data_IF_569563287827
#
_entry.id   IF_569563287827
#
_cell.length_a   1.000
_cell.length_b   1.000
_cell.length_c   1.000
_cell.angle_alpha   90.00
_cell.angle_beta   90.00
_cell.angle_gamma   90.00
#
_symmetry.space_group_name_H-M   'P 1'
#
loop_
_entity.id
_entity.type
_entity.pdbx_description
1 polymer ?
#
# COMPACT_ATOMS: atom_id res chain seq x y z
N UNK A 1 -17.26 10.14 -2.52
CA UNK A 1 -16.03 10.54 -2.51
C UNK A 1 -14.92 10.45 -3.82
N UNK A 2 -13.48 11.19 -3.73
CA UNK A 2 -12.97 11.49 -4.42
C UNK A 2 -11.47 10.31 -4.30
N UNK A 3 -11.10 9.60 -5.38
CA UNK A 3 -9.98 8.77 -5.34
C UNK A 3 -9.33 9.24 -6.22
N UNK A 4 -7.80 9.39 -5.45
CA UNK A 4 -6.31 10.33 -6.39
C UNK A 4 -5.85 9.20 -7.00
N UNK A 5 -5.30 8.63 -8.10
CA UNK A 5 -4.41 7.78 -8.60
C UNK A 5 -3.09 7.86 -8.87
N UNK A 6 -2.18 8.04 -7.76
CA UNK A 6 -0.92 8.08 -9.03
C UNK A 6 -0.24 7.15 -9.47
N UNK A 7 0.33 6.87 -10.95
CA UNK A 7 0.82 5.53 -11.39
C UNK A 7 2.37 5.90 -11.56
N UNK A 8 3.34 5.56 -11.80
CA UNK A 8 4.78 5.92 -12.66
C UNK A 8 4.67 4.98 -14.00
N UNK A 9 4.65 5.31 -14.95
CA UNK A 9 4.49 4.91 -16.07
C UNK A 9 5.79 5.00 -17.10
N UNK A 10 6.36 5.38 -17.29
CA UNK A 10 7.53 5.95 -17.56
C UNK A 10 8.52 6.60 -17.31
N UNK A 11 8.22 7.04 -16.12
CA UNK A 11 9.40 7.62 -14.95
C UNK A 11 10.42 6.64 -15.32
N UNK A 12 11.61 7.53 -14.79
CA UNK A 12 12.94 7.12 -14.56
C UNK A 12 13.26 7.45 -13.12
N UNK A 13 12.69 7.00 -12.24
CA UNK A 13 13.24 7.32 -11.12
C UNK A 13 14.89 7.93 -10.54
N UNK A 14 15.73 7.22 -11.54
CA UNK A 14 17.27 7.34 -11.05
C UNK A 14 17.23 8.89 -11.53
N UNK A 15 16.71 9.45 -12.31
CA UNK A 15 16.60 10.70 -12.92
C UNK A 15 16.41 12.13 -11.52
N UNK A 16 15.76 11.22 -10.54
CA UNK A 16 15.50 12.09 -9.27
C UNK A 16 15.74 11.46 -7.81
N UNK A 17 17.02 12.33 -7.06
CA UNK A 17 17.62 11.90 -6.11
C UNK A 17 16.64 11.46 -5.31
N UNK A 18 15.97 12.47 -5.08
CA UNK A 18 14.37 12.10 -3.51
C UNK A 18 13.87 11.03 -3.82
N UNK A 19 14.17 9.86 -4.64
CA UNK A 19 13.10 8.90 -4.68
C UNK A 19 13.24 7.98 -5.55
N UNK A 20 15.10 8.08 -6.35
CA UNK A 20 15.59 6.85 -6.63
C UNK A 20 15.87 5.41 -5.62
N UNK A 21 15.86 5.63 -4.19
CA UNK A 21 16.05 4.55 -3.71
C UNK A 21 14.78 4.11 -3.23
N UNK A 22 13.39 4.73 -3.37
CA UNK A 22 12.21 4.31 -2.71
C UNK A 22 11.02 4.02 -3.99
N UNK A 23 11.58 4.12 -5.05
CA UNK A 23 10.02 4.03 -5.96
C UNK A 23 10.94 3.27 -7.33
N UNK A 24 9.81 2.70 -8.31
CA UNK A 24 9.65 2.12 -9.50
C UNK A 24 8.68 2.80 -10.29
N UNK A 25 9.05 1.77 -11.70
CA UNK A 25 8.26 2.45 -12.50
C UNK A 25 7.52 1.40 -13.50
N UNK A 26 6.71 1.33 -14.01
CA UNK A 26 6.45 0.12 -15.52
C UNK A 26 7.70 0.28 -16.46
N UNK A 27 8.14 1.09 -16.76
CA UNK A 27 9.30 1.22 -17.83
C UNK A 27 10.46 0.39 -17.06
N UNK A 28 10.99 0.81 -15.56
CA UNK A 28 12.17 0.22 -15.07
C UNK A 28 12.17 -1.35 -14.96
N UNK A 29 10.48 -1.83 -14.54
CA UNK A 29 10.12 -3.50 -14.00
C UNK A 29 9.97 -3.71 -15.29
N UNK A 30 9.47 -3.26 -16.54
CA UNK A 30 9.06 -3.93 -18.14
C UNK A 30 10.75 -3.94 -18.97
N UNK A 31 11.75 -3.01 -18.53
CA UNK A 31 12.48 -2.32 -19.14
C UNK A 31 12.43 -1.76 -20.20
N UNK A 32 11.44 -1.45 -21.12
CA UNK A 32 10.48 -0.54 -21.92
C UNK A 32 9.94 0.61 -21.97
N UNK A 33 9.81 1.78 -22.38
CA UNK A 33 8.26 2.75 -22.39
C UNK A 33 7.42 2.03 -22.76
N UNK A 34 6.25 2.14 -22.30
CA UNK A 34 4.61 1.34 -22.27
C UNK A 34 3.80 3.11 -22.34
N UNK A 35 2.77 2.84 -23.41
CA UNK A 35 1.77 3.55 -24.25
C UNK A 35 0.85 3.99 -22.55
N UNK A 36 1.02 4.89 -22.26
CA UNK A 36 -0.03 5.50 -21.14
C UNK A 36 -1.54 5.25 -21.29
N UNK A 37 -1.32 5.46 -22.49
CA UNK A 37 -3.27 5.07 -22.90
C UNK A 37 -4.00 3.91 -23.05
N UNK A 38 -2.81 2.98 -23.40
CA UNK A 38 -3.59 1.43 -22.91
C UNK A 38 -3.10 1.18 -21.74
N UNK A 39 -2.44 1.59 -20.52
CA UNK A 39 -2.25 1.21 -19.23
C UNK A 39 -3.34 2.32 -18.10
N UNK A 40 -3.96 3.02 -18.97
CA UNK A 40 -4.92 3.53 -18.29
C UNK A 40 -6.47 3.25 -18.65
N UNK A 41 -6.25 2.34 -19.99
CA UNK A 41 -7.42 1.54 -20.20
C UNK A 41 -7.59 0.30 -19.48
N UNK A 42 -6.58 -0.36 -19.41
CA UNK A 42 -6.61 -1.57 -18.05
C UNK A 42 -6.94 -1.41 -16.75
N UNK A 43 -6.37 0.06 -16.34
CA UNK A 43 -6.11 0.31 -14.91
C UNK A 43 -7.74 0.93 -14.46
N UNK A 44 -8.91 1.71 -15.60
CA UNK A 44 -9.93 1.65 -15.25
C UNK A 44 -11.08 0.39 -16.08
N UNK A 45 -10.48 -0.50 -16.35
CA UNK A 45 -11.39 -1.55 -16.48
C UNK A 45 -11.35 -2.90 -15.22
N UNK A 46 -10.24 -2.49 -14.51
CA UNK A 46 -9.86 -3.51 -13.53
C UNK A 46 -10.57 -2.88 -12.62
N UNK A 47 -10.60 -1.33 -11.93
CA UNK A 47 -11.32 -0.67 -11.09
C UNK A 47 -12.82 -0.91 -10.96
N UNK A 48 -13.35 -0.82 -12.53
CA UNK A 48 -14.68 -0.93 -12.68
C UNK A 48 -14.98 -2.21 -12.60
N UNK A 49 -14.20 -3.06 -13.02
CA UNK A 49 -14.58 -4.84 -12.33
C UNK A 49 -14.48 -5.16 -11.00
N UNK A 50 -13.80 -4.28 -10.09
CA UNK A 50 -13.71 -4.95 -8.41
C UNK A 50 -14.53 -3.69 -8.03
N UNK A 51 -14.96 -2.99 -8.59
CA UNK A 51 -16.20 -1.77 -7.77
C UNK A 51 -17.07 -2.77 -8.39
N UNK A 52 -17.85 -3.25 -9.30
CA UNK A 52 -18.95 -3.90 -9.45
C UNK A 52 -18.62 -5.39 -8.75
N UNK A 53 -18.00 -5.98 -8.25
CA UNK A 53 -17.93 -7.05 -7.66
C UNK A 53 -18.04 -6.19 -6.45
N UNK A 54 -17.70 -5.64 -6.02
CA UNK A 54 -17.71 -4.97 -4.33
C UNK A 54 -19.24 -4.69 -4.03
N UNK A 55 -20.05 -4.12 -5.45
CA UNK A 55 -21.45 -3.72 -5.09
C UNK A 55 -22.35 -4.86 -5.39
N UNK A 56 -21.92 -6.55 -5.93
CA UNK A 56 -22.74 -7.20 -5.69
C UNK A 56 -22.51 -8.03 -4.61
N UNK A 57 -21.59 -7.47 -3.64
CA UNK A 57 -21.44 -8.39 -2.05
C UNK A 57 -20.34 -9.00 -2.01
N UNK A 58 -19.53 -9.40 -3.03
CA UNK A 58 -17.95 -9.67 -2.98
C UNK A 58 -17.06 -8.88 -2.18
N UNK A 59 -15.77 -9.29 -2.17
CA UNK A 59 -15.02 -8.94 -0.91
C UNK A 59 -13.46 -9.15 -1.63
N UNK A 60 -12.58 -8.22 -1.84
CA UNK A 60 -11.44 -8.16 -2.03
C UNK A 60 -10.32 -8.45 -0.98
N UNK A 61 -10.36 -8.83 0.09
CA UNK A 61 -9.85 -8.68 1.08
C UNK A 61 -9.08 -10.17 1.04
N UNK A 62 -9.92 -11.57 0.78
CA UNK A 62 -8.69 -12.56 0.97
C UNK A 62 -7.10 -12.30 -0.34
N UNK A 63 -7.85 -12.15 -1.54
CA UNK A 63 -6.73 -11.50 -2.33
C UNK A 63 -5.77 -10.09 -2.17
N UNK A 64 -6.04 -9.45 -1.66
CA UNK A 64 -5.49 -7.62 -0.87
C UNK A 64 -4.67 -8.65 0.04
N UNK A 65 -5.01 -9.24 1.34
CA UNK A 65 -4.11 -9.89 2.05
C UNK A 65 -3.36 -10.89 1.33
N UNK A 66 -3.10 -11.70 0.83
CA UNK A 66 -2.13 -12.11 0.16
C UNK A 66 -1.13 -11.39 -0.36
N UNK A 67 -1.26 -10.25 -0.58
CA UNK A 67 -0.38 -9.20 -1.73
C UNK A 67 0.18 -8.14 -0.42
N UNK A 68 -0.09 -8.14 0.66
CA UNK A 68 0.14 -7.31 1.85
C UNK A 68 2.01 -7.76 1.96
N UNK A 69 2.66 -6.92 2.03
CA UNK A 69 4.22 -7.31 2.14
C UNK A 69 4.54 -6.76 3.58
N UNK A 70 3.44 -6.21 4.44
CA UNK A 70 3.42 -5.63 5.61
C UNK A 70 3.53 -6.76 6.56
N UNK A 71 2.66 -7.62 6.24
CA UNK A 71 2.32 -8.59 6.86
C UNK A 71 3.70 -9.75 7.54
N UNK A 72 3.81 -10.11 8.66
CA UNK A 72 4.46 -11.20 9.29
C UNK A 72 5.85 -10.17 9.55
N UNK A 73 6.12 -8.57 9.79
CA UNK A 73 7.17 -7.91 9.26
C UNK A 73 6.97 -6.97 10.85
N UNK A 74 8.02 -6.37 11.73
CA UNK A 74 8.28 -5.79 11.81
C UNK A 74 7.75 -4.18 11.59
N UNK A 75 7.24 -3.20 12.35
CA UNK A 75 6.65 -1.83 11.72
C UNK A 75 6.42 -0.88 12.82
N UNK A 76 6.46 0.08 11.83
CA UNK A 76 6.34 1.64 12.54
C UNK A 76 4.89 2.11 11.89
N UNK A 77 3.99 2.11 12.54
CA UNK A 77 2.49 2.69 12.65
C UNK A 77 2.80 4.47 12.90
N UNK A 78 2.51 5.71 11.73
CA UNK A 78 2.60 7.26 12.50
C UNK A 78 1.50 7.41 12.14
N UNK A 79 0.68 8.15 12.82
CA UNK A 79 -0.24 8.78 12.99
C UNK A 79 -0.52 10.79 13.01
N UNK A 80 -1.20 10.93 12.57
CA UNK A 80 -0.96 12.56 13.37
C UNK A 80 -0.15 13.33 12.40
N UNK A 81 0.09 14.52 12.36
CA UNK A 81 0.64 15.47 11.51
C UNK A 81 2.18 15.89 12.28
N UNK A 82 2.87 16.54 11.25
CA UNK A 82 4.13 16.85 11.93
C UNK A 82 4.38 17.44 13.08
N UNK A 83 5.09 17.27 14.29
CA UNK A 83 5.41 17.54 15.87
C UNK A 83 4.10 17.17 16.87
N UNK A 84 3.23 16.94 15.96
CA UNK A 84 2.51 16.18 17.21
C UNK A 84 1.96 14.81 16.81
N UNK A 85 2.70 13.49 16.57
CA UNK A 85 2.22 12.45 16.06
C UNK A 85 2.59 10.90 17.15
N UNK A 86 1.39 10.38 17.24
CA UNK A 86 1.46 9.23 17.66
C UNK A 86 2.37 8.28 17.18
N UNK A 87 2.83 7.36 17.64
CA UNK A 87 3.58 6.11 17.27
C UNK A 87 3.70 4.97 17.55
N UNK A 88 3.16 3.90 16.78
CA UNK A 88 3.24 2.43 17.43
C UNK A 88 3.90 1.35 16.66
N UNK A 89 4.68 0.76 17.43
CA UNK A 89 5.45 -0.34 16.90
C UNK A 89 5.25 -1.94 17.46
N UNK A 90 5.21 -2.65 16.29
CA UNK A 90 5.24 -3.99 16.57
C UNK A 90 4.89 -4.90 15.16
N UNK A 91 4.35 -6.29 15.54
CA UNK A 91 4.84 -6.73 14.19
C UNK A 91 3.40 -6.75 13.87
N UNK A 92 3.55 -6.65 12.64
CA UNK A 92 2.04 -6.87 11.66
C UNK A 92 1.18 -7.87 10.98
N UNK A 93 0.39 -8.05 12.36
CA UNK A 93 -0.18 -9.81 12.18
C UNK A 93 -1.26 -10.42 11.04
N UNK A 94 -1.88 -9.60 10.73
CA UNK A 94 -3.22 -9.81 9.69
C UNK A 94 -3.72 -8.61 9.81
N UNK A 95 -4.90 -8.29 9.01
CA UNK A 95 -5.99 -7.29 8.84
C UNK A 95 -7.21 -8.06 8.93
N UNK A 96 -8.12 -7.15 9.08
CA UNK A 96 -9.62 -7.45 9.85
C UNK A 96 -10.31 -7.38 8.33
N UNK A 97 -11.58 -7.89 8.45
CA UNK A 97 -12.71 -7.39 7.99
C UNK A 97 -13.13 -6.21 7.50
N UNK A 98 -12.89 -5.19 8.14
CA UNK A 98 -12.90 -3.71 8.46
C UNK A 98 -11.89 -2.92 7.38
N UNK A 99 -11.03 -3.90 7.22
CA UNK A 99 -9.58 -3.41 6.34
C UNK A 99 -8.52 -2.70 7.09
N UNK A 100 -8.90 -2.95 8.50
CA UNK A 100 -8.02 -2.49 9.31
C UNK A 100 -6.26 -3.84 9.74
N UNK A 101 -5.17 -3.00 9.40
CA UNK A 101 -3.85 -3.53 10.09
C UNK A 101 -3.88 -3.90 11.37
N UNK A 102 -3.43 -4.96 11.93
CA UNK A 102 -3.81 -5.73 13.43
C UNK A 102 -1.80 -5.79 13.23
N UNK A 103 -1.60 -4.78 14.36
CA UNK A 103 -0.65 -4.43 14.80
C UNK A 103 -0.31 -4.72 16.26
N UNK A 104 0.12 -6.04 16.63
CA UNK A 104 0.84 -6.42 17.99
C UNK A 104 2.06 -5.95 18.48
N UNK A 105 1.73 -5.30 19.70
CA UNK A 105 2.86 -4.88 20.16
C UNK A 105 3.68 -5.74 20.90
N UNK A 106 4.92 -4.95 21.68
CA UNK A 106 5.51 -6.05 22.36
C UNK A 106 5.08 -6.69 23.72
N UNK A 107 3.83 -6.12 24.28
CA UNK A 107 2.59 -6.29 25.94
C UNK A 107 2.24 -7.22 24.55
N UNK A 108 2.40 -7.96 23.70
CA UNK A 108 1.36 -8.70 22.95
C UNK A 108 -0.26 -8.49 22.74
N UNK A 109 -0.47 -7.29 22.97
CA UNK A 109 -1.87 -6.26 22.42
C UNK A 109 -1.96 -5.74 21.12
N UNK A 110 -3.06 -6.74 20.80
CA UNK A 110 -3.16 -6.55 19.34
C UNK A 110 -3.96 -4.70 19.12
N UNK A 111 -3.35 -4.54 18.19
CA UNK A 111 -3.74 -2.48 17.91
C UNK A 111 -4.53 -2.86 16.55
N UNK A 112 -5.66 -2.82 16.26
CA UNK A 112 -6.18 -2.17 14.81
C UNK A 112 -6.13 -0.95 14.37
N UNK A 113 -5.65 -0.83 13.51
CA UNK A 113 -4.99 0.40 12.86
C UNK A 113 -5.71 0.52 11.55
N UNK A 114 -6.50 1.55 11.24
CA UNK A 114 -7.79 2.12 10.12
C UNK A 114 -6.57 3.00 9.35
N UNK A 115 -5.87 3.73 9.73
CA UNK A 115 -4.80 4.64 8.55
C UNK A 115 -3.80 5.03 9.47
N UNK A 116 -2.68 5.29 8.46
CA UNK A 116 -1.21 5.54 9.04
C UNK A 116 0.15 5.47 7.77
N UNK A 117 1.10 6.66 8.29
CA UNK A 117 2.02 6.07 7.68
C UNK A 117 2.90 4.71 8.52
N UNK A 118 2.89 3.75 7.03
CA UNK A 118 3.55 2.32 7.86
C UNK A 118 4.67 2.19 6.95
N UNK A 119 5.72 1.92 8.02
CA UNK A 119 7.08 1.63 7.57
C UNK A 119 7.75 0.23 7.97
N UNK A 120 8.37 -0.17 7.81
CA UNK A 120 8.74 -1.76 7.64
C UNK A 120 10.18 -1.30 8.51
N UNK A 121 10.43 -2.12 9.49
CA UNK A 121 11.88 -2.02 10.46
C UNK A 121 12.22 -2.99 9.57
N UNK A 122 13.61 -2.33 8.51
CA UNK A 122 14.43 -3.88 8.35
C UNK A 122 15.22 -3.71 9.94
N UNK A 123 15.92 -5.44 10.23
CA UNK A 123 16.54 -5.75 11.14
C UNK A 123 17.95 -5.21 10.34
N UNK A 124 18.35 -4.07 10.73
CA UNK A 124 20.09 -4.32 10.56
C UNK A 124 20.58 -5.32 11.44
#
# INVERSE_FOLDING_TARGET
AVIGIGLNVNLNPMDHTEISGGSTSLRVELHRTVDRAEVFGILIDSIDRHYSYLLSGGTVLPAWRERLTTLGREVTVVHGSPGCSAVLNGLAVDVDSAGRLIVRDPNHRDWPVSSGEVTIREIK
#
